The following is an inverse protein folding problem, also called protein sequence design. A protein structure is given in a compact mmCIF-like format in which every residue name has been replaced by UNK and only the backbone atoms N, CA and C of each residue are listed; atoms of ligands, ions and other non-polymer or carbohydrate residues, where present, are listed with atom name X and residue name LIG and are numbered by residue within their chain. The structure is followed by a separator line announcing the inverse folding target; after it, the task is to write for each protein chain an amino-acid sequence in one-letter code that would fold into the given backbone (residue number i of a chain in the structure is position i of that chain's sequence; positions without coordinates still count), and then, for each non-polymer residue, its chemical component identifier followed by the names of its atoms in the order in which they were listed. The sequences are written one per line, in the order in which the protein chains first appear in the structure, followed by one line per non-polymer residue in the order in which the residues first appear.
data_IF_623823404682
#
_entry.id   IF_623823404682
#
_cell.length_a   1.000
_cell.length_b   1.000
_cell.length_c   1.000
_cell.angle_alpha   90.00
_cell.angle_beta   90.00
_cell.angle_gamma   90.00
#
_symmetry.space_group_name_H-M   'P 1'
#
loop_
_entity.id
_entity.type
_entity.pdbx_description
1 polymer ?
#
# COMPACT_ATOMS: atom_id res chain seq x y z
N UNK A 1 -6.37 1.64 -22.78
CA UNK A 1 -4.94 2.12 -22.49
C UNK A 1 -4.43 2.49 -24.12
N UNK A 2 -3.93 3.57 -23.88
CA UNK A 2 -3.18 3.74 -25.39
C UNK A 2 -2.02 2.86 -25.87
N UNK A 3 -2.17 2.48 -27.13
CA UNK A 3 -1.39 1.34 -27.64
C UNK A 3 -0.15 1.83 -28.17
N UNK A 4 0.85 2.55 -26.79
CA UNK A 4 2.01 2.88 -27.44
C UNK A 4 3.00 1.71 -26.30
N UNK A 5 3.90 1.42 -27.34
CA UNK A 5 4.95 0.58 -26.71
C UNK A 5 6.01 0.85 -25.71
N UNK A 6 6.94 -0.04 -24.92
CA UNK A 6 7.65 0.68 -23.76
C UNK A 6 8.90 1.51 -24.55
N UNK A 7 9.68 0.98 -25.87
CA UNK A 7 10.11 1.93 -27.07
C UNK A 7 9.89 3.35 -27.06
N UNK A 8 8.30 3.01 -27.46
CA UNK A 8 7.83 4.43 -27.45
C UNK A 8 7.15 5.51 -26.51
N UNK A 9 7.07 4.97 -25.03
CA UNK A 9 6.78 5.84 -23.73
C UNK A 9 7.60 6.91 -23.87
N UNK A 10 8.87 6.49 -23.88
CA UNK A 10 10.10 7.75 -23.94
C UNK A 10 10.11 8.77 -25.33
N UNK A 11 9.48 8.56 -26.21
CA UNK A 11 9.30 9.51 -27.14
C UNK A 11 8.43 10.53 -27.08
N UNK A 12 8.77 11.37 -27.13
CA UNK A 12 7.69 12.67 -27.22
C UNK A 12 6.96 13.00 -28.27
N UNK A 13 7.05 12.32 -29.55
CA UNK A 13 6.18 12.03 -30.43
C UNK A 13 4.47 11.31 -29.90
N UNK A 14 5.24 10.30 -29.28
CA UNK A 14 3.75 9.17 -28.26
C UNK A 14 2.93 10.42 -27.24
N UNK A 15 3.29 11.64 -26.88
CA UNK A 15 2.56 12.37 -25.97
C UNK A 15 1.56 13.32 -26.88
N UNK A 16 2.23 13.45 -28.12
CA UNK A 16 1.63 14.72 -29.12
C UNK A 16 -0.13 14.29 -28.87
N UNK A 17 -0.68 15.93 -28.90
CA UNK A 17 -2.08 15.76 -28.95
C UNK A 17 -2.48 15.53 -27.60
N UNK A 18 -1.88 14.77 -25.95
CA UNK A 18 -2.28 14.59 -25.31
C UNK A 18 -1.92 16.39 -24.19
N UNK A 19 -2.90 16.30 -23.14
CA UNK A 19 -2.71 17.35 -22.41
C UNK A 19 -1.11 17.37 -21.31
N UNK A 20 -0.53 18.56 -21.18
CA UNK A 20 0.32 18.16 -20.34
C UNK A 20 -0.64 17.89 -19.12
N UNK A 21 -1.41 18.20 -18.80
CA UNK A 21 -2.03 17.81 -17.21
C UNK A 21 -2.50 16.44 -17.06
N UNK A 22 -2.97 16.00 -17.98
CA UNK A 22 -2.82 14.42 -18.17
C UNK A 22 -1.73 13.58 -17.93
N UNK A 23 -0.98 14.06 -18.65
CA UNK A 23 0.77 13.43 -18.25
C UNK A 23 0.93 13.61 -16.83
N UNK A 24 1.27 14.77 -16.02
CA UNK A 24 1.43 14.82 -14.84
C UNK A 24 0.66 14.13 -14.07
N UNK A 25 -0.47 14.24 -14.28
CA UNK A 25 -2.19 13.41 -13.83
C UNK A 25 -1.43 12.43 -13.43
N UNK A 26 -1.11 11.66 -14.51
CA UNK A 26 -0.85 10.33 -14.53
C UNK A 26 0.17 9.35 -13.98
N UNK A 27 1.10 10.76 -14.10
CA UNK A 27 2.35 10.41 -13.10
C UNK A 27 1.99 10.23 -11.70
N UNK A 28 1.70 11.06 -11.99
CA UNK A 28 1.25 11.72 -9.89
C UNK A 28 0.41 10.49 -9.38
N UNK A 29 -0.37 10.09 -10.44
CA UNK A 29 -1.45 8.58 -9.99
C UNK A 29 -0.98 7.58 -9.94
N UNK A 30 0.73 7.58 -10.67
CA UNK A 30 1.06 6.37 -10.51
C UNK A 30 2.65 6.59 -9.10
N UNK A 31 2.71 7.74 -9.01
CA UNK A 31 3.36 7.46 -7.47
C UNK A 31 2.99 6.92 -6.30
N UNK A 32 1.37 7.91 -5.88
CA UNK A 32 0.71 7.69 -5.32
C UNK A 32 0.21 6.24 -4.94
N UNK A 33 -0.55 5.17 -5.64
CA UNK A 33 -0.56 4.09 -6.06
C UNK A 33 0.78 3.38 -5.92
N UNK A 34 2.04 3.51 -6.19
CA UNK A 34 3.24 2.81 -5.43
C UNK A 34 3.09 2.60 -4.17
N UNK A 35 3.49 4.13 -3.74
CA UNK A 35 3.07 4.48 -1.88
C UNK A 35 2.47 3.72 -1.41
N UNK A 36 0.90 3.79 -1.58
CA UNK A 36 -0.05 2.93 -0.66
C UNK A 36 0.19 1.65 -0.47
N UNK A 37 0.61 1.08 -2.55
CA UNK A 37 1.01 -0.58 -2.19
C UNK A 37 1.96 -0.65 -1.33
N UNK A 38 3.18 -0.17 -1.50
CA UNK A 38 3.81 -0.25 -0.02
C UNK A 38 3.66 -0.38 0.96
N UNK A 39 2.92 0.96 1.80
CA UNK A 39 2.35 0.36 2.83
C UNK A 39 1.80 -0.55 2.73
N UNK A 40 0.54 -1.10 2.07
CA UNK A 40 -0.06 -2.06 2.41
C UNK A 40 0.98 -3.58 2.28
N UNK A 41 2.02 -3.63 2.06
CA UNK A 41 3.25 -4.47 1.93
C UNK A 41 3.73 -4.17 3.54
N UNK A 42 4.01 -3.23 3.86
CA UNK A 42 5.08 -3.11 4.95
C UNK A 42 3.67 -3.61 6.38
N UNK A 43 2.43 -3.44 5.98
CA UNK A 43 1.23 -3.71 6.62
C UNK A 43 1.38 -5.27 7.05
N UNK A 44 1.69 -5.57 5.81
CA UNK A 44 1.02 -7.24 5.63
C UNK A 44 2.73 -7.92 6.09
N UNK A 45 3.73 -7.52 5.71
CA UNK A 45 5.40 -8.11 6.67
C UNK A 45 5.10 -7.17 8.63
N UNK A 46 4.03 -6.57 8.55
CA UNK A 46 3.75 -5.95 10.29
C UNK A 46 5.25 -5.46 10.21
N UNK A 47 5.75 -4.71 9.52
CA UNK A 47 6.79 -3.60 9.48
C UNK A 47 6.61 -2.49 10.54
N UNK A 48 7.57 -1.75 11.49
CA UNK A 48 7.24 -1.17 12.42
C UNK A 48 7.12 0.49 11.50
N UNK A 49 5.81 1.05 11.93
CA UNK A 49 5.95 2.51 10.90
C UNK A 49 4.56 2.35 9.64
N UNK A 50 4.42 0.73 9.47
CA UNK A 50 3.64 0.68 8.25
C UNK A 50 2.15 1.46 8.14
N UNK A 51 1.47 1.48 9.06
CA UNK A 51 0.55 2.46 9.17
C UNK A 51 0.95 3.57 8.79
N UNK A 52 1.87 4.25 9.31
CA UNK A 52 2.09 6.04 8.97
C UNK A 52 2.42 6.32 7.44
N UNK A 53 3.48 4.86 6.18
CA UNK A 53 3.01 4.92 4.86
C UNK A 53 1.81 4.61 4.45
N UNK A 54 1.23 3.95 4.82
CA UNK A 54 -0.16 3.53 4.53
C UNK A 54 -1.00 4.69 4.09
N UNK A 55 -1.31 5.66 5.57
CA UNK A 55 -1.85 6.98 5.51
C UNK A 55 -0.99 7.91 4.72
N UNK A 56 0.66 7.97 4.44
CA UNK A 56 0.61 9.19 3.81
C UNK A 56 0.15 8.43 2.33
N UNK A 57 -0.23 7.25 1.67
CA UNK A 57 -0.18 6.90 0.33
C UNK A 57 -1.93 6.92 0.61
N UNK A 58 -2.62 6.72 1.53
CA UNK A 58 -3.79 6.90 1.30
C UNK A 58 -4.42 8.42 0.90
N UNK A 59 -3.61 9.71 1.82
CA UNK A 59 -3.77 11.14 1.77
C UNK A 59 -4.01 11.50 0.37
N UNK A 60 -2.32 11.35 -0.34
CA UNK A 60 -1.80 11.50 -1.36
C UNK A 60 -3.22 11.52 -2.63
N UNK A 61 -3.81 9.32 -2.26
CA UNK A 61 -4.71 8.94 -2.86
C UNK A 61 -6.36 10.33 -3.04
N UNK A 62 -6.44 10.62 -2.02
CA UNK A 62 -7.85 11.78 -2.17
C UNK A 62 -7.58 12.80 -2.92
N UNK A 63 -6.25 13.27 -2.89
CA UNK A 63 -6.49 14.59 -3.10
C UNK A 63 -5.86 13.79 -5.24
N UNK A 64 -5.66 12.61 -5.38
CA UNK A 64 -5.64 12.31 -7.02
C UNK A 64 -7.41 11.96 -7.58
N UNK A 65 -7.96 11.60 -6.57
CA UNK A 65 -9.83 11.17 -6.68
C UNK A 65 -10.37 12.71 -6.82
N UNK A 66 -9.84 13.70 -6.30
CA UNK A 66 -10.42 14.63 -6.23
C UNK A 66 -9.97 15.72 -7.07
N UNK A 67 -8.83 15.88 -7.96
CA UNK A 67 -8.39 16.08 -9.01
C UNK A 67 -9.46 15.20 -10.26
N UNK A 68 -9.05 13.96 -10.38
CA UNK A 68 -9.37 13.37 -11.31
C UNK A 68 -11.32 13.82 -11.26
N UNK A 69 -12.20 13.24 -10.17
CA UNK A 69 -13.53 13.74 -10.00
C UNK A 69 -13.63 15.10 -10.44
N UNK A 70 -13.05 15.82 -10.31
CA UNK A 70 -12.97 17.42 -10.71
C UNK A 70 -12.89 17.76 -12.56
N UNK A 71 -11.82 17.04 -12.74
CA UNK A 71 -11.51 16.77 -14.11
C UNK A 71 -12.58 15.64 -15.07
N UNK A 72 -13.01 15.09 -14.42
CA UNK A 72 -14.28 14.19 -14.78
C UNK A 72 -15.65 15.01 -15.45
N UNK A 73 -15.53 15.28 -14.52
CA UNK A 73 -17.09 16.19 -14.59
C UNK A 73 -16.99 17.28 -15.59
N UNK A 74 -16.24 17.85 -15.49
CA UNK A 74 -15.73 18.74 -16.86
C UNK A 74 -15.51 18.56 -18.18
N UNK A 75 -14.91 17.11 -18.12
CA UNK A 75 -14.04 16.98 -19.42
C UNK A 75 -15.12 15.60 -20.07
N UNK A 76 -15.77 14.73 -19.34
CA UNK A 76 -16.55 13.61 -19.14
C UNK A 76 -15.80 12.72 -20.21
N UNK A 77 -14.32 13.10 -19.79
CA UNK A 77 -13.42 11.56 -20.46
C UNK A 77 -13.20 10.38 -19.69
N UNK A 78 -13.50 8.93 -20.49
CA UNK A 78 -13.33 8.04 -19.69
C UNK A 78 -12.10 7.50 -19.30
N UNK A 79 -11.02 8.34 -19.76
CA UNK A 79 -9.82 8.58 -18.74
C UNK A 79 -9.71 8.73 -17.33
N UNK A 80 -10.51 9.25 -16.82
CA UNK A 80 -10.83 9.77 -15.87
C UNK A 80 -11.17 8.61 -14.95
N UNK A 81 -12.01 8.26 -15.38
CA UNK A 81 -13.16 7.11 -14.95
C UNK A 81 -12.00 5.74 -14.75
N UNK A 82 -11.17 5.25 -15.64
CA UNK A 82 -10.65 4.27 -15.46
C UNK A 82 -9.50 4.05 -13.80
N UNK A 83 -8.76 5.78 -14.34
CA UNK A 83 -8.36 5.91 -12.79
C UNK A 83 -8.72 5.92 -11.75
N UNK A 84 -9.82 6.79 -11.72
CA UNK A 84 -11.55 6.92 -10.46
C UNK A 84 -11.39 5.26 -10.11
N UNK A 85 -11.58 3.84 -11.07
CA UNK A 85 -11.89 2.84 -10.48
C UNK A 85 -10.88 1.69 -9.67
N UNK A 86 -9.29 2.49 -10.37
CA UNK A 86 -7.97 1.47 -9.73
C UNK A 86 -7.81 2.27 -8.55
N UNK A 87 -8.05 3.91 -8.13
CA UNK A 87 -8.17 4.46 -6.72
C UNK A 87 -9.08 3.60 -6.07
N UNK A 88 -10.26 3.43 -6.21
CA UNK A 88 -11.32 2.89 -5.69
C UNK A 88 -10.50 1.22 -5.02
N UNK A 89 -10.27 0.54 -6.02
CA UNK A 89 -9.21 -0.77 -5.55
C UNK A 89 -8.56 -0.68 -4.92
N UNK A 90 -7.51 -0.33 -4.86
CA UNK A 90 -6.95 -0.55 -4.06
C UNK A 90 -6.82 0.72 -2.85
N UNK A 91 -7.15 1.76 -2.72
CA UNK A 91 -7.84 2.59 -1.92
C UNK A 91 -8.48 1.78 -0.81
N UNK A 92 -9.31 0.97 -1.58
CA UNK A 92 -10.63 0.09 -0.60
C UNK A 92 -10.16 -0.98 0.25
N UNK A 93 -9.01 -1.61 -0.55
CA UNK A 93 -8.06 -2.11 0.14
C UNK A 93 -7.17 -1.76 1.44
N UNK A 94 -6.28 -0.84 1.28
CA UNK A 94 -5.89 -0.08 1.93
C UNK A 94 -6.83 0.62 3.52
N UNK A 95 -7.83 1.06 3.13
CA UNK A 95 -8.69 1.43 3.93
C UNK A 95 -9.32 0.15 4.95
N UNK A 96 -9.41 -0.71 4.38
CA UNK A 96 -9.89 -2.18 5.34
C UNK A 96 -8.12 -2.40 6.27
N UNK A 97 -7.10 -2.79 5.77
CA UNK A 97 -5.91 -2.43 6.17
C UNK A 97 -5.55 -1.82 7.44
N UNK A 98 -6.30 -0.73 7.20
CA UNK A 98 -5.82 0.43 8.21
C UNK A 98 -6.59 0.75 9.58
N UNK A 99 -8.29 0.06 9.39
CA UNK A 99 -9.03 -0.05 10.09
C UNK A 99 -8.72 -1.42 11.00
N UNK A 100 -7.96 -2.69 10.45
CA UNK A 100 -7.79 -3.69 10.97
C UNK A 100 -6.87 -2.92 12.67
N UNK A 101 -6.97 -3.73 13.66
CA UNK A 101 -6.04 -3.32 14.92
C UNK A 101 -4.83 -3.97 14.48
N UNK A 102 -3.72 -3.10 15.41
CA UNK A 102 -2.54 -3.61 14.94
C UNK A 102 -1.94 -5.30 15.95
N UNK A 103 -1.50 -5.83 14.65
CA UNK A 103 -1.02 -7.10 15.62
C UNK A 103 -2.32 -8.23 14.71
N UNK A 104 -3.76 -7.72 14.50
CA UNK A 104 -4.16 -8.89 13.81
C UNK A 104 -4.27 -9.44 12.92
N UNK A 105 -3.14 -8.76 11.91
CA UNK A 105 -2.49 -10.14 10.72
C UNK A 105 -1.19 -10.58 11.64
N UNK A 106 -0.99 -10.30 12.08
CA UNK A 106 0.35 -11.45 13.15
C UNK A 106 -0.44 -12.58 13.47
N UNK A 107 -1.73 -12.37 14.08
CA UNK A 107 -2.56 -13.35 15.08
C UNK A 107 -3.00 -14.34 13.52
N UNK A 108 -3.59 -13.82 12.40
CA UNK A 108 -4.02 -14.40 11.50
C UNK A 108 -2.84 -15.46 10.78
N UNK A 109 -1.40 -14.67 10.77
CA UNK A 109 -0.15 -15.26 10.13
C UNK A 109 0.14 -16.30 11.06
N UNK A 110 -0.18 -16.39 11.96
CA UNK A 110 0.59 -17.27 13.22
C UNK A 110 -0.67 -17.75 14.04
N UNK A 111 -1.39 -18.05 13.56
CA UNK A 111 -2.29 -18.59 13.82
C UNK A 111 -2.46 -19.98 15.07
N UNK A 112 -1.59 -20.77 14.19
CA UNK A 112 -1.19 -22.16 14.97
C UNK A 112 0.03 -22.06 16.16
N UNK A 113 0.56 -20.79 16.17
CA UNK A 113 1.66 -20.59 16.86
C UNK A 113 0.85 -19.20 18.01
N UNK A 114 0.12 -19.11 18.32
CA UNK A 114 -0.46 -18.24 19.49
C UNK A 114 0.46 -17.68 20.38
N UNK A 115 1.56 -18.32 21.26
CA UNK A 115 2.43 -17.93 21.50
C UNK A 115 3.53 -16.87 20.50
N UNK A 116 3.71 -17.37 19.68
CA UNK A 116 5.08 -16.70 18.93
C UNK A 116 4.31 -15.65 18.10
N UNK A 117 3.03 -15.47 17.56
CA UNK A 117 2.36 -14.02 17.87
C UNK A 117 2.48 -13.15 18.88
N UNK A 118 2.32 -13.67 20.08
CA UNK A 118 2.61 -12.52 21.02
C UNK A 118 3.48 -12.37 21.70
N UNK A 119 4.77 -13.00 21.52
CA UNK A 119 6.08 -12.72 21.36
C UNK A 119 6.69 -11.37 20.68
N UNK A 120 6.24 -11.65 18.98
CA UNK A 120 6.17 -10.88 18.00
C UNK A 120 6.05 -9.64 18.14
N UNK A 121 4.66 -9.61 18.64
CA UNK A 121 4.10 -8.26 19.14
C UNK A 121 4.26 -7.25 20.26
N UNK A 122 5.45 -8.62 21.36
CA UNK A 122 6.01 -7.62 22.09
C UNK A 122 7.12 -6.72 21.94
N UNK A 123 7.80 -7.92 20.89
CA UNK A 123 9.46 -7.04 20.23
C UNK A 123 8.90 -5.79 19.28
N UNK A 124 7.74 -6.14 18.72
CA UNK A 124 7.27 -5.00 17.91
C UNK A 124 6.76 -3.70 18.65
N UNK A 125 6.41 -3.82 20.20
CA UNK A 125 6.08 -2.73 20.74
C UNK A 125 7.49 -2.09 21.53
N UNK A 126 8.06 -3.05 21.95
CA UNK A 126 9.15 -2.52 22.42
C UNK A 126 10.64 -3.48 22.19
N UNK A 127 10.79 -2.65 20.64
CA UNK A 127 12.08 -3.54 20.09
C UNK A 127 13.43 -3.21 21.02
N UNK A 128 13.58 -2.57 21.91
CA UNK A 128 14.77 -2.55 22.60
C UNK A 128 14.77 -3.46 24.20
N UNK A 129 13.62 -4.26 24.21
CA UNK A 129 13.86 -4.64 25.77
C UNK A 129 14.08 -6.31 25.08
N UNK A 130 15.26 -6.21 26.21
CA UNK A 130 16.18 -7.69 24.98
C UNK A 130 14.97 -9.17 25.83
N UNK A 131 14.46 -9.03 27.07
CA UNK A 131 13.99 -10.03 27.44
C UNK A 131 12.74 -10.87 26.35
N UNK A 132 12.45 -9.45 25.59
CA UNK A 132 11.46 -9.89 24.64
C UNK A 132 11.68 -10.25 23.14
N UNK A 133 13.07 -9.91 23.09
CA UNK A 133 13.85 -10.79 21.77
C UNK A 133 14.58 -12.04 21.89
N UNK A 134 14.87 -12.44 23.48
CA UNK A 134 15.20 -13.68 23.70
C UNK A 134 14.06 -14.47 23.95
N UNK A 135 12.77 -14.25 24.09
CA UNK A 135 11.59 -14.91 24.30
C UNK A 135 11.12 -15.11 22.88
N UNK A 136 10.97 -13.96 21.76
CA UNK A 136 10.80 -14.37 20.61
C UNK A 136 11.67 -15.51 20.12
N UNK A 137 12.86 -15.73 20.59
CA UNK A 137 13.71 -16.90 19.61
C UNK A 137 13.63 -17.63 20.08
N UNK A 138 13.07 -18.20 21.45
CA UNK A 138 12.86 -19.22 22.05
C UNK A 138 11.39 -19.78 21.33
N UNK A 139 10.27 -19.38 21.01
CA UNK A 139 8.94 -19.47 20.19
C UNK A 139 9.47 -19.50 18.76
N UNK A 140 10.12 -18.72 18.61
CA UNK A 140 10.51 -19.12 16.97
C UNK A 140 11.22 -20.33 16.45
N UNK A 141 12.20 -20.91 17.79
CA UNK A 141 12.96 -22.35 18.04
C UNK A 141 11.80 -22.98 17.75
N UNK A 142 11.00 -23.13 19.00
CA UNK A 142 9.46 -24.27 18.99
C UNK A 142 9.02 -24.34 17.45
N UNK A 143 8.62 -23.14 16.98
CA UNK A 143 8.11 -23.17 15.67
C UNK A 143 8.10 -23.95 14.65
N UNK A 144 9.92 -23.66 14.69
CA UNK A 144 10.46 -24.43 14.06
C UNK A 144 10.77 -25.95 13.81
N UNK A 145 10.73 -26.39 15.22
CA UNK A 145 10.79 -27.79 15.13
C UNK A 145 9.52 -28.05 15.28
N UNK A 146 8.36 -27.86 15.32
CA UNK A 146 7.01 -28.09 15.16
C UNK A 146 6.48 -29.02 13.83
N UNK A 147 7.57 -27.66 12.79
CA UNK A 147 7.70 -28.50 11.36
C UNK A 147 8.03 -29.57 10.62
#
# INVERSE_FOLDING_TARGET
MNNIGLKSAFKKESYKGISTVRIIGSVATGIVLSITIIGILFKFQSYPGANLELINGLAGMIIVLIVTQIRYIKTRNKFYIHVFKRLLIVGGFGLILILMPNGKLIDIKYRNHPEYAKALKNVTADPFNKDFQDKLQVERQKMKDEK
#
